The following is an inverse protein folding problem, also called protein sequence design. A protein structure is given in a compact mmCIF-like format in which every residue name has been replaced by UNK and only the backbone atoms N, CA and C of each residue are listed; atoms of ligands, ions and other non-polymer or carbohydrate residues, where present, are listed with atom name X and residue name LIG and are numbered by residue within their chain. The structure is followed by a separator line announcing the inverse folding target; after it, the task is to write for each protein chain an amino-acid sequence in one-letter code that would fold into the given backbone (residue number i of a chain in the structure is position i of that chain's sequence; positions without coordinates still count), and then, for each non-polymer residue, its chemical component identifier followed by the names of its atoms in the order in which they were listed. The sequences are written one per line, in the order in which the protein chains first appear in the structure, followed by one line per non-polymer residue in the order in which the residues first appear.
data_IF_892302184728
#
_entry.id   IF_892302184728
#
_cell.length_a   1.000
_cell.length_b   1.000
_cell.length_c   1.000
_cell.angle_alpha   90.00
_cell.angle_beta   90.00
_cell.angle_gamma   90.00
#
_symmetry.space_group_name_H-M   'P 1'
#
loop_
_entity.id
_entity.type
_entity.pdbx_description
1 polymer ?
#
# COMPACT_ATOMS: atom_id res chain seq x y z
N UNK A 1 -2.41 17.86 4.20
CA UNK A 1 -2.91 17.17 3.63
C UNK A 1 -1.86 15.49 3.42
N UNK A 2 -2.82 14.63 4.10
CA UNK A 2 -2.18 13.11 3.54
C UNK A 2 -2.02 13.19 1.82
N UNK A 3 -1.32 13.14 1.22
CA UNK A 3 -1.31 12.94 0.04
C UNK A 3 -1.37 11.63 -0.66
N UNK A 4 -2.70 11.05 -0.82
CA UNK A 4 -2.75 9.87 -0.92
C UNK A 4 -2.53 9.34 -2.52
N UNK A 5 -3.06 10.45 -3.17
CA UNK A 5 -2.22 10.50 -4.79
C UNK A 5 -1.47 10.43 -4.85
N UNK A 6 -0.26 10.90 -4.25
CA UNK A 6 1.13 10.62 -4.62
C UNK A 6 1.74 9.69 -3.95
N UNK A 7 1.49 8.84 -3.09
CA UNK A 7 1.32 7.26 -2.33
C UNK A 7 0.73 6.39 -3.49
N UNK A 8 -0.30 6.34 -4.28
CA UNK A 8 -0.93 5.72 -5.11
C UNK A 8 -0.12 5.78 -6.36
N UNK A 9 0.31 6.91 -6.92
CA UNK A 9 1.10 7.56 -8.22
C UNK A 9 2.44 6.43 -8.05
N UNK A 10 3.20 7.02 -6.75
CA UNK A 10 4.36 6.47 -6.62
C UNK A 10 4.57 4.61 -6.29
N UNK A 11 3.44 4.23 -5.62
CA UNK A 11 3.28 2.40 -6.08
C UNK A 11 3.11 2.02 -7.49
N UNK A 12 2.12 2.96 -7.54
CA UNK A 12 1.81 2.16 -9.44
C UNK A 12 3.07 2.11 -10.19
N UNK A 13 3.64 3.94 -10.25
CA UNK A 13 5.18 3.65 -10.80
C UNK A 13 6.14 2.93 -10.65
N UNK A 14 6.60 2.35 -9.23
CA UNK A 14 7.18 1.54 -8.78
C UNK A 14 6.82 -0.03 -9.66
N UNK A 15 5.74 -0.65 -9.52
CA UNK A 15 5.42 -1.80 -9.60
C UNK A 15 5.13 -1.32 -11.22
N UNK A 16 4.55 -0.74 -12.40
CA UNK A 16 4.69 -0.97 -13.51
C UNK A 16 6.17 -0.59 -14.08
N UNK A 17 7.47 -0.15 -13.66
CA UNK A 17 8.55 -0.66 -13.71
C UNK A 17 9.36 -1.83 -13.12
N UNK A 18 9.20 -2.61 -12.15
CA UNK A 18 9.84 -3.31 -11.75
C UNK A 18 9.93 -4.49 -12.30
N UNK A 19 10.61 -5.28 -13.07
CA UNK A 19 10.51 -6.26 -14.11
C UNK A 19 9.84 -7.49 -13.12
N UNK A 20 10.25 -7.84 -11.66
CA UNK A 20 9.82 -8.94 -11.55
C UNK A 20 8.15 -8.96 -10.29
N UNK A 21 7.58 -7.60 -10.78
CA UNK A 21 6.08 -7.39 -10.28
C UNK A 21 5.21 -7.25 -11.05
N UNK A 22 3.79 -8.07 -11.38
CA UNK A 22 2.66 -7.30 -11.81
C UNK A 22 1.64 -6.52 -11.17
N UNK A 23 1.94 -4.93 -11.98
CA UNK A 23 0.59 -4.02 -11.00
C UNK A 23 -0.77 -4.38 -11.52
N UNK A 24 -1.37 -4.60 -10.49
CA UNK A 24 -2.80 -4.59 -11.19
C UNK A 24 -3.49 -3.54 -10.24
N UNK A 25 -4.76 -2.72 -10.80
CA UNK A 25 -5.28 -1.95 -10.35
C UNK A 25 -6.84 -2.62 -10.57
N UNK A 26 -7.71 -2.53 -9.74
CA UNK A 26 -8.99 -2.99 -9.79
C UNK A 26 -10.10 -2.24 -8.70
N UNK A 27 -11.65 -2.62 -9.05
CA UNK A 27 -12.73 -1.75 -8.86
C UNK A 27 -13.08 -2.33 -7.18
N UNK A 28 -13.04 -1.76 -6.14
CA UNK A 28 -13.77 -2.21 -5.16
C UNK A 28 -14.92 -1.47 -4.53
N UNK A 29 -15.98 -2.37 -5.27
CA UNK A 29 -17.36 -1.89 -4.75
C UNK A 29 -17.63 -0.43 -5.82
N UNK A 30 -17.51 -0.54 -7.21
CA UNK A 30 -18.08 0.24 -7.56
C UNK A 30 -17.14 1.67 -7.67
N UNK A 31 -17.22 2.36 -6.88
CA UNK A 31 -17.11 3.83 -6.64
C UNK A 31 -15.65 3.85 -6.06
N UNK A 32 -14.79 3.37 -5.40
CA UNK A 32 -13.57 3.35 -4.95
C UNK A 32 -13.05 2.30 -5.63
N UNK A 33 -11.16 2.10 -5.93
CA UNK A 33 -10.44 1.40 -6.78
C UNK A 33 -9.07 0.42 -5.56
N UNK A 34 -8.97 0.00 -5.69
CA UNK A 34 -7.54 -0.41 -5.06
C UNK A 34 -6.24 -0.88 -5.83
N UNK A 35 -5.37 -1.13 -5.50
CA UNK A 35 -4.42 -1.79 -6.68
C UNK A 35 -3.27 -2.82 -5.68
N UNK A 36 -2.25 -3.83 -6.28
CA UNK A 36 -2.17 -4.55 -6.21
C UNK A 36 -0.59 -4.96 -6.84
N UNK A 37 0.52 -5.53 -5.93
CA UNK A 37 1.81 -5.64 -6.63
C UNK A 37 1.34 -7.32 -6.28
N UNK A 38 1.81 -7.41 -7.66
CA UNK A 38 2.06 -9.43 -7.38
C UNK A 38 3.63 -9.98 -8.08
N UNK A 39 4.54 -10.80 -7.24
CA UNK A 39 5.39 -11.17 -7.26
C UNK A 39 5.22 -12.51 -7.24
N UNK A 40 6.44 -13.24 -7.53
CA UNK A 40 6.34 -15.14 -7.50
C UNK A 40 6.40 -15.35 -5.97
N UNK A 41 6.56 -14.84 -5.47
CA UNK A 41 6.49 -14.84 -3.50
C UNK A 41 5.25 -14.46 -2.47
N UNK A 42 4.53 -13.11 -3.29
CA UNK A 42 3.49 -12.79 -2.53
C UNK A 42 2.96 -11.54 -3.25
N UNK A 43 1.72 -11.51 -2.74
CA UNK A 43 0.79 -10.19 -3.12
C UNK A 43 0.84 -9.37 -1.93
N UNK A 44 0.90 -7.96 -2.38
CA UNK A 44 1.09 -6.61 -1.92
C UNK A 44 -0.56 -6.45 -2.19
N UNK A 45 -1.44 -6.08 -1.47
CA UNK A 45 -3.12 -5.43 -2.02
C UNK A 45 -2.64 -3.87 -1.24
N UNK A 46 -2.61 -2.47 -1.85
CA UNK A 46 -3.07 -1.47 -1.52
C UNK A 46 -4.18 -0.94 -1.69
N UNK A 47 -4.86 -0.27 -0.33
CA UNK A 47 -5.66 0.64 0.49
C UNK A 47 -5.76 1.79 0.21
N UNK A 48 -6.44 2.56 -0.03
CA UNK A 48 -6.74 3.97 0.08
C UNK A 48 -7.35 4.84 0.57
N UNK A 49 -8.35 4.48 0.96
CA UNK A 49 -9.79 4.52 1.65
C UNK A 49 -9.14 4.97 3.38
N UNK A 50 -10.55 5.88 3.78
CA UNK A 50 -9.96 6.09 5.03
C UNK A 50 -10.64 5.05 6.10
N UNK A 51 -10.32 4.72 7.01
CA UNK A 51 -10.09 3.82 8.13
C UNK A 51 -11.88 3.64 8.47
N UNK A 52 -12.63 4.10 8.58
CA UNK A 52 -13.87 3.72 8.57
C UNK A 52 -15.08 3.64 7.24
N UNK A 53 -14.31 3.55 6.40
CA UNK A 53 -14.75 2.31 5.04
C UNK A 53 -14.98 0.86 5.48
N UNK A 54 -15.27 0.63 6.32
CA UNK A 54 -15.47 -0.69 6.55
C UNK A 54 -15.85 -1.80 5.75
N UNK A 55 -16.43 -1.24 4.58
CA UNK A 55 -16.72 -2.44 3.64
C UNK A 55 -15.96 -2.59 2.24
N UNK A 56 -15.02 -1.31 2.02
CA UNK A 56 -13.80 -1.62 1.31
C UNK A 56 -12.91 -2.35 1.82
N UNK A 57 -12.31 -1.82 3.35
CA UNK A 57 -11.60 -2.68 3.63
C UNK A 57 -11.73 -4.35 3.89
N UNK A 58 -13.11 -4.52 4.04
CA UNK A 58 -13.21 -5.78 4.31
C UNK A 58 -13.06 -6.73 3.16
N UNK A 59 -13.66 -6.10 1.83
CA UNK A 59 -13.21 -6.88 0.42
C UNK A 59 -12.24 -6.76 0.25
N UNK A 60 -10.98 -6.13 0.79
CA UNK A 60 -9.93 -6.15 0.49
C UNK A 60 -8.82 -7.21 0.89
N UNK A 61 -9.67 -7.25 2.85
CA UNK A 61 -8.99 -8.17 3.55
C UNK A 61 -9.66 -10.08 2.80
N UNK A 62 -10.42 -9.87 2.02
CA UNK A 62 -11.40 -11.21 1.80
C UNK A 62 -10.42 -11.56 0.58
N UNK A 63 -10.32 -10.29 -0.40
CA UNK A 63 -9.29 -10.99 -1.53
C UNK A 63 -7.99 -10.93 -1.15
N UNK A 64 -7.76 -10.83 -0.24
CA UNK A 64 -6.23 -11.49 0.43
C UNK A 64 -6.23 -12.59 1.07
N UNK A 65 -7.34 -13.06 1.51
CA UNK A 65 -7.41 -14.60 2.17
C UNK A 65 -7.41 -15.21 0.73
N UNK A 66 -8.65 -15.14 -0.61
CA UNK A 66 -8.79 -16.21 -1.42
C UNK A 66 -7.85 -15.69 -2.35
N UNK A 67 -6.69 -14.81 -2.60
CA UNK A 67 -5.30 -14.99 -3.22
C UNK A 67 -4.61 -16.50 -3.16
N UNK A 68 -4.43 -16.54 -4.61
CA UNK A 68 -3.87 -17.98 -5.01
C UNK A 68 -2.51 -18.31 -4.29
N UNK A 69 -1.99 -17.02 -3.86
CA UNK A 69 -0.46 -16.59 -3.19
C UNK A 69 -0.41 -17.47 -1.90
N UNK A 70 0.94 -17.97 -1.19
CA UNK A 70 0.64 -18.59 -0.17
C UNK A 70 1.00 -17.21 0.94
N UNK A 71 1.37 -15.98 0.14
CA UNK A 71 1.56 -14.97 0.88
C UNK A 71 1.00 -13.70 0.95
N UNK A 72 -0.18 -13.32 1.18
CA UNK A 72 -1.05 -12.14 0.54
C UNK A 72 -1.37 -11.27 2.01
N UNK A 73 -1.31 -10.02 1.55
CA UNK A 73 -1.32 -8.83 2.91
C UNK A 73 -2.26 -7.48 1.99
N UNK A 74 -2.98 -7.23 3.12
CA UNK A 74 -3.06 -5.50 2.45
C UNK A 74 -2.55 -4.21 3.24
N UNK A 75 -2.16 -3.27 2.51
CA UNK A 75 -1.44 -1.94 3.33
C UNK A 75 -2.34 -1.56 3.12
N UNK A 76 -3.06 -0.82 4.32
CA UNK A 76 -3.41 0.46 4.69
C UNK A 76 -2.42 1.64 5.06
N UNK A 77 -2.95 2.73 4.40
CA UNK A 77 -1.83 3.96 4.88
C UNK A 77 -2.66 4.46 5.94
N UNK A 78 -2.31 5.64 6.08
CA UNK A 78 -2.78 6.18 7.59
C UNK A 78 -1.63 7.32 8.05
N UNK A 79 -2.09 8.95 8.04
CA UNK A 79 -1.33 10.01 9.09
C UNK A 79 -1.24 9.94 10.07
N UNK A 80 -0.50 10.03 10.99
CA UNK A 80 0.22 10.21 12.38
C UNK A 80 -1.62 11.10 13.36
N UNK A 81 -2.37 10.62 13.72
CA UNK A 81 -3.20 11.22 14.36
C UNK A 81 -4.84 10.69 13.88
N UNK A 82 -4.68 10.12 12.96
CA UNK A 82 -5.73 9.61 12.38
C UNK A 82 -6.79 8.07 13.11
N UNK A 83 -7.63 8.20 13.02
CA UNK A 83 -8.29 7.08 13.50
C UNK A 83 -7.57 5.81 13.01
N UNK A 84 -7.95 4.73 14.49
CA UNK A 84 -7.30 3.25 14.32
C UNK A 84 -8.74 2.68 13.62
N UNK A 85 -7.68 1.91 12.89
CA UNK A 85 -8.72 0.41 12.10
C UNK A 85 -9.80 -0.32 13.32
N UNK A 86 -10.84 -0.33 13.20
CA UNK A 86 -11.55 -1.38 14.27
C UNK A 86 -11.61 -2.33 13.56
N UNK A 87 -10.76 -3.02 13.88
CA UNK A 87 -10.15 -4.19 13.15
C UNK A 87 -11.26 -5.35 13.71
N UNK A 88 -11.71 -5.23 14.94
CA UNK A 88 -13.89 -6.50 15.17
C UNK A 88 -14.95 -6.13 14.68
N UNK A 89 -14.74 -4.82 13.61
CA UNK A 89 -15.30 -4.66 12.68
C UNK A 89 -14.99 -5.02 11.22
N UNK A 90 -14.08 -5.69 11.23
CA UNK A 90 -13.62 -6.46 9.99
C UNK A 90 -13.13 -7.89 10.24
N UNK A 91 -13.21 -8.58 9.17
CA UNK A 91 -13.28 -10.12 9.26
C UNK A 91 -12.67 -10.70 9.93
N UNK A 92 -12.38 -11.71 10.78
CA UNK A 92 -11.51 -12.66 11.53
C UNK A 92 -10.30 -11.92 11.06
N UNK A 93 -9.81 -12.78 10.03
CA UNK A 93 -8.39 -12.47 9.14
C UNK A 93 -7.82 -11.19 9.15
N UNK A 94 -8.45 -10.11 9.33
CA UNK A 94 -7.87 -8.94 9.37
C UNK A 94 -6.41 -8.43 9.79
N UNK A 95 -6.50 -9.38 11.36
CA UNK A 95 -5.34 -9.58 12.11
C UNK A 95 -4.33 -9.63 11.90
N UNK A 96 -4.66 -10.94 10.17
CA UNK A 96 -3.22 -11.61 9.73
C UNK A 96 -2.68 -11.37 8.53
N UNK A 97 -3.81 -10.77 7.74
CA UNK A 97 -3.71 -9.87 6.47
C UNK A 97 -3.77 -8.63 6.42
N UNK A 98 -4.02 -7.71 7.55
CA UNK A 98 -4.11 -6.15 7.44
C UNK A 98 -2.91 -5.32 8.31
N UNK A 99 -1.94 -4.90 7.41
CA UNK A 99 -0.98 -4.45 7.89
C UNK A 99 -1.03 -2.62 7.91
N UNK A 100 -1.18 -1.84 8.93
CA UNK A 100 -1.75 -0.40 8.91
C UNK A 100 0.23 0.39 9.18
N UNK A 101 0.44 1.11 7.78
CA UNK A 101 1.57 1.90 7.65
C UNK A 101 0.92 3.46 8.10
N UNK A 102 1.16 3.73 9.06
CA UNK A 102 1.22 5.69 9.57
C UNK A 102 2.56 6.02 8.78
N UNK A 103 2.27 6.92 7.96
CA UNK A 103 3.48 7.57 7.74
C UNK A 103 3.57 8.76 8.32
N UNK A 104 4.81 9.27 8.39
CA UNK A 104 5.11 10.42 9.28
C UNK A 104 5.32 11.93 8.38
N UNK A 105 5.26 12.79 8.92
CA UNK A 105 5.63 14.03 7.52
C UNK A 105 6.94 14.31 6.38
N UNK A 106 7.73 13.56 7.69
CA UNK A 106 9.35 13.18 6.86
C UNK A 106 9.17 12.26 5.50
N UNK A 107 7.83 11.00 5.99
CA UNK A 107 7.92 9.73 5.07
C UNK A 107 7.11 10.47 3.73
N UNK A 108 5.87 10.90 4.29
CA UNK A 108 5.03 11.95 3.51
C UNK A 108 5.67 12.81 2.10
N UNK A 109 6.60 14.01 2.77
CA UNK A 109 7.49 14.46 1.97
C UNK A 109 8.72 13.98 0.97
N UNK A 110 9.67 12.24 1.13
CA UNK A 110 9.69 11.61 0.78
C UNK A 110 9.04 11.06 -0.46
N UNK A 111 7.72 10.79 -0.32
CA UNK A 111 6.93 10.46 -1.21
C UNK A 111 6.63 11.50 -2.39
N UNK A 112 6.38 12.59 -1.71
CA UNK A 112 6.05 13.92 -2.77
C UNK A 112 7.68 14.08 -4.12
N UNK A 113 8.57 14.25 -3.18
CA UNK A 113 10.25 14.19 -3.45
C UNK A 113 10.11 13.01 -5.05
N UNK A 114 9.30 11.71 -4.47
CA UNK A 114 9.59 10.52 -5.48
C UNK A 114 8.68 11.07 -6.58
N UNK A 115 7.38 11.38 -6.25
CA UNK A 115 6.69 11.60 -7.49
C UNK A 115 6.98 12.85 -8.86
N UNK A 116 7.56 13.81 -7.64
CA UNK A 116 8.27 14.88 -8.60
C UNK A 116 9.24 14.74 -9.59
N UNK A 117 10.12 13.64 -9.09
CA UNK A 117 10.89 12.93 -9.74
C UNK A 117 10.88 12.26 -10.80
N UNK A 118 9.76 11.41 -10.49
CA UNK A 118 9.15 10.47 -11.69
C UNK A 118 8.17 11.70 -12.77
N UNK A 119 7.65 12.79 -12.24
CA UNK A 119 6.90 13.25 -13.57
C UNK A 119 8.15 14.45 -14.03
N UNK A 120 9.07 14.15 -13.70
CA UNK A 120 10.21 15.45 -14.23
C UNK A 120 11.63 14.25 -15.01
N UNK A 121 11.24 13.07 -14.91
CA UNK A 121 12.01 12.25 -16.24
C UNK A 121 11.31 11.88 -17.43
N UNK A 122 12.21 11.87 -18.16
CA UNK A 122 11.69 12.05 -19.42
C UNK A 122 12.03 10.07 -19.78
N UNK A 123 12.89 9.76 -19.63
CA UNK A 123 12.87 7.86 -20.32
C UNK A 123 12.33 6.97 -18.36
N UNK A 124 11.70 6.13 -18.98
CA UNK A 124 11.34 5.16 -18.23
C UNK A 124 12.47 4.19 -17.35
N UNK A 125 13.37 4.12 -17.93
CA UNK A 125 14.50 3.47 -17.52
C UNK A 125 15.12 3.83 -16.71
N UNK A 126 15.53 5.21 -16.40
CA UNK A 126 16.02 6.14 -15.55
C UNK A 126 15.57 6.49 -14.21
N UNK A 127 14.56 6.56 -14.53
CA UNK A 127 13.47 7.00 -13.05
C UNK A 127 13.43 5.97 -12.17
N UNK A 128 13.44 4.48 -12.12
CA UNK A 128 13.30 3.35 -11.26
C UNK A 128 14.87 3.32 -10.57
N UNK A 129 15.69 3.89 -11.28
CA UNK A 129 17.10 4.04 -9.89
C UNK A 129 17.21 4.93 -9.52
N UNK A 130 16.44 5.97 -10.07
CA UNK A 130 16.62 7.49 -9.27
C UNK A 130 15.67 7.43 -8.12
N UNK A 131 14.09 6.80 -8.27
CA UNK A 131 13.10 6.98 -6.96
C UNK A 131 13.53 5.72 -5.71
N UNK A 132 14.07 4.70 -6.12
CA UNK A 132 14.92 3.48 -5.63
C UNK A 132 15.39 4.19 -3.75
N UNK A 133 15.79 4.93 -3.76
CA UNK A 133 16.53 5.37 -3.09
C UNK A 133 15.78 6.25 -2.13
N UNK A 134 14.62 6.83 -2.44
CA UNK A 134 13.77 8.04 -2.02
C UNK A 134 12.31 7.03 -1.43
N UNK A 135 12.39 5.57 -1.55
CA UNK A 135 11.17 4.81 -1.20
C UNK A 135 11.74 3.27 -0.52
N UNK A 136 13.23 3.40 -0.50
CA UNK A 136 14.00 2.57 0.03
C UNK A 136 13.02 1.82 1.56
N UNK A 137 12.73 3.03 2.29
CA UNK A 137 12.42 3.16 3.54
C UNK A 137 10.83 2.23 3.45
N UNK A 138 9.92 2.89 2.33
CA UNK A 138 8.55 2.52 2.14
C UNK A 138 8.60 0.75 1.64
N UNK A 139 9.54 0.87 1.12
CA UNK A 139 9.72 -0.96 0.56
C UNK A 139 10.24 -1.77 1.74
N UNK A 140 11.16 -1.21 1.97
CA UNK A 140 11.81 -1.74 3.76
C UNK A 140 10.12 -2.44 4.46
N UNK A 141 9.38 -1.56 4.43
CA UNK A 141 7.85 -2.04 5.41
C UNK A 141 7.01 -2.95 4.95
N UNK A 142 6.63 -2.54 3.79
CA UNK A 142 5.26 -3.03 2.88
C UNK A 142 5.90 -4.32 2.40
N UNK A 143 7.22 -5.10 2.39
CA UNK A 143 7.67 -6.50 1.87
C UNK A 143 7.90 -7.19 3.27
N UNK A 144 7.70 -6.66 4.30
CA UNK A 144 7.64 -7.51 5.73
C UNK A 144 6.56 -8.28 6.34
N UNK A 145 6.51 -9.19 6.69
CA UNK A 145 5.51 -9.99 7.40
C UNK A 145 4.17 -8.80 8.11
N UNK A 146 3.16 -8.96 8.06
CA UNK A 146 2.09 -7.97 8.33
C UNK A 146 2.40 -7.86 9.96
N UNK A 147 2.59 -6.51 10.79
CA UNK A 147 3.18 -6.16 11.59
C UNK A 147 1.71 -6.02 12.50
N UNK A 148 0.69 -6.82 12.75
CA UNK A 148 -0.57 -6.06 14.10
C UNK A 148 0.71 -6.23 15.00
N UNK A 149 0.71 -4.61 15.45
CA UNK A 149 1.18 -4.50 16.83
C UNK A 149 0.02 -4.67 17.80
N UNK A 150 0.01 -5.78 18.44
CA UNK A 150 -0.79 -5.47 19.58
C UNK A 150 -0.52 -4.02 20.04
N UNK A 151 -1.27 -3.07 20.45
CA UNK A 151 -1.25 -2.12 21.10
C UNK A 151 -1.30 -2.60 22.32
N UNK A 152 -0.44 -2.81 23.41
CA UNK A 152 -0.13 -2.98 24.48
C UNK A 152 -1.22 -2.08 25.75
N UNK A 153 -2.10 -3.15 26.24
CA UNK A 153 -3.19 -2.84 27.23
C UNK A 153 -3.22 -1.31 27.34
#
# INVERSE_FOLDING_TARGET
LFDTEAIRYTLEMAGKRSPIIEYREFDVHGNSSASSWLSPEMEIIFGFEPADRIPYWRALVDQAENSPMQNSKVIAFKSPGEENFQFDALNGSAKENLDILELDREELASIAAGKSIINASDSEEETFSEIAPELEFLWRRITRPVRNVSLKN
#
